data_IF_562067607731
#
_entry.id   IF_562067607731
#
_cell.length_a   1.000
_cell.length_b   1.000
_cell.length_c   1.000
_cell.angle_alpha   90.00
_cell.angle_beta   90.00
_cell.angle_gamma   90.00
#
_symmetry.space_group_name_H-M   'P 1'
#
loop_
_entity.id
_entity.type
_entity.pdbx_description
1 polymer ?
#
# COMPACT_ATOMS: atom_id res chain seq x y z
N UNK A 1 37.54 -2.08 60.50
CA UNK A 1 36.47 -2.36 60.92
C UNK A 1 35.60 -3.50 60.81
N UNK A 2 35.14 -4.28 61.14
CA UNK A 2 34.61 -5.64 61.10
C UNK A 2 33.89 -5.47 59.32
N UNK A 3 34.14 -6.58 58.59
CA UNK A 3 34.39 -7.92 59.34
C UNK A 3 33.26 -9.03 58.54
N UNK A 4 34.12 -9.66 57.44
CA UNK A 4 33.56 -11.12 57.48
C UNK A 4 32.47 -11.68 56.41
N UNK A 5 32.31 -12.81 55.86
CA UNK A 5 33.72 -13.85 55.60
C UNK A 5 33.15 -14.75 54.52
N UNK A 6 32.98 -15.43 53.97
CA UNK A 6 33.36 -17.34 53.48
C UNK A 6 31.74 -17.94 53.36
N UNK A 7 31.58 -18.81 52.51
CA UNK A 7 32.04 -19.36 51.68
C UNK A 7 31.53 -20.37 50.94
N UNK A 8 31.38 -21.29 50.38
CA UNK A 8 31.34 -23.10 50.00
C UNK A 8 29.74 -22.97 48.88
N UNK A 9 29.83 -23.47 47.50
CA UNK A 9 30.46 -25.01 47.45
C UNK A 9 29.56 -25.85 47.93
N UNK A 10 28.50 -27.30 47.41
CA UNK A 10 28.55 -28.02 47.33
C UNK A 10 27.13 -28.51 46.30
N UNK A 11 27.99 -29.46 45.07
CA UNK A 11 27.03 -30.41 44.16
C UNK A 11 26.64 -31.33 45.31
N UNK A 12 25.59 -31.64 44.33
CA UNK A 12 24.82 -33.19 44.50
C UNK A 12 23.66 -33.09 43.87
N UNK A 13 23.10 -34.21 42.71
CA UNK A 13 22.89 -35.27 42.74
C UNK A 13 20.72 -34.86 42.56
N UNK A 14 20.51 -36.14 41.10
CA UNK A 14 20.80 -37.16 40.59
C UNK A 14 19.41 -37.70 40.31
N UNK A 15 19.79 -38.63 39.28
CA UNK A 15 18.96 -39.69 38.81
C UNK A 15 17.33 -39.78 38.51
N UNK A 16 16.76 -40.00 37.29
CA UNK A 16 16.26 -40.97 36.67
C UNK A 16 15.02 -40.76 35.92
N UNK A 17 14.30 -41.24 35.23
CA UNK A 17 14.24 -42.79 34.47
C UNK A 17 13.47 -42.33 33.36
N UNK A 18 13.65 -43.15 31.92
CA UNK A 18 13.74 -44.52 31.18
C UNK A 18 12.27 -45.07 31.30
N UNK A 19 12.34 -45.74 29.80
CA UNK A 19 11.06 -46.02 29.52
C UNK A 19 10.67 -45.52 28.25
N UNK A 20 10.26 -46.13 26.94
CA UNK A 20 10.69 -47.28 26.48
C UNK A 20 9.43 -48.06 26.40
N UNK A 21 9.68 -49.13 25.05
CA UNK A 21 8.61 -50.14 23.83
C UNK A 21 8.16 -49.58 23.19
N UNK A 22 8.36 -49.46 21.76
CA UNK A 22 8.20 -50.89 20.74
C UNK A 22 7.28 -50.78 20.55
N UNK A 23 6.53 -50.89 18.94
CA UNK A 23 6.97 -51.40 17.96
C UNK A 23 5.72 -52.74 17.95
N UNK A 24 4.94 -52.71 16.72
CA UNK A 24 4.39 -53.98 15.67
C UNK A 24 3.99 -53.26 14.62
N UNK A 25 4.84 -54.29 13.66
CA UNK A 25 4.41 -54.52 11.98
C UNK A 25 3.21 -55.20 11.95
N UNK A 26 2.23 -54.65 10.87
CA UNK A 26 2.04 -55.73 10.37
C UNK A 26 1.13 -55.79 9.06
N UNK A 27 1.53 -55.82 7.66
CA UNK A 27 1.56 -56.14 5.82
C UNK A 27 -0.19 -57.05 5.50
N UNK A 28 -0.55 -56.59 4.76
CA UNK A 28 -1.19 -57.40 3.48
C UNK A 28 -2.37 -56.72 2.76
N UNK A 29 -1.97 -55.83 1.75
CA UNK A 29 -2.41 -56.63 0.26
C UNK A 29 -4.08 -56.45 -0.05
N UNK A 30 -4.85 -56.19 -0.71
CA UNK A 30 -6.35 -56.76 -1.30
C UNK A 30 -6.45 -55.45 -2.53
N UNK A 31 -6.08 -55.37 -3.77
CA UNK A 31 -6.42 -55.51 -4.46
C UNK A 31 -7.81 -56.51 -5.19
N UNK A 32 -7.82 -55.00 -6.64
CA UNK A 32 -9.53 -55.55 -7.46
C UNK A 32 -9.97 -54.26 -7.89
N UNK A 33 -9.28 -53.60 -9.41
CA UNK A 33 -9.78 -53.97 -10.70
C UNK A 33 -10.98 -52.75 -10.56
N UNK A 34 -10.60 -51.66 -11.70
CA UNK A 34 -10.48 -51.72 -13.01
C UNK A 34 -11.69 -51.60 -14.32
N UNK A 35 -11.99 -50.39 -14.51
CA UNK A 35 -12.44 -50.46 -16.10
C UNK A 35 -12.82 -48.71 -16.34
N UNK A 36 -11.47 -48.13 -17.53
CA UNK A 36 -12.10 -48.61 -18.81
C UNK A 36 -12.64 -47.08 -19.15
N UNK A 37 -11.71 -46.38 -19.77
CA UNK A 37 -11.98 -45.50 -21.01
C UNK A 37 -10.84 -45.00 -21.75
N UNK A 38 -10.16 -45.50 -22.26
CA UNK A 38 -9.17 -45.32 -23.75
C UNK A 38 -9.79 -44.52 -24.64
N UNK A 39 -9.90 -43.25 -25.32
CA UNK A 39 -9.87 -42.59 -26.07
C UNK A 39 -8.90 -42.16 -26.69
N UNK A 40 -7.67 -42.84 -27.86
CA UNK A 40 -6.82 -42.14 -28.43
C UNK A 40 -6.82 -41.04 -29.35
N UNK A 41 -6.50 -40.21 -29.33
CA UNK A 41 -6.21 -39.10 -30.52
C UNK A 41 -4.63 -38.73 -31.32
N UNK A 42 -4.05 -39.56 -32.01
CA UNK A 42 -2.94 -38.89 -32.51
C UNK A 42 -2.90 -37.07 -32.85
N UNK A 43 -1.40 -36.78 -32.30
CA UNK A 43 -0.80 -35.91 -33.37
C UNK A 43 -0.93 -34.63 -33.88
N UNK A 44 -0.17 -33.69 -32.89
CA UNK A 44 0.06 -32.49 -33.98
C UNK A 44 0.86 -32.14 -33.06
N UNK A 45 2.36 -31.84 -32.81
CA UNK A 45 3.20 -31.02 -33.74
C UNK A 45 2.88 -29.88 -33.48
N UNK A 46 3.66 -28.91 -32.94
CA UNK A 46 4.73 -27.77 -33.16
C UNK A 46 4.01 -26.35 -32.97
N UNK A 47 4.48 -25.72 -32.27
CA UNK A 47 4.11 -24.21 -31.85
C UNK A 47 2.82 -23.78 -31.40
N UNK A 48 3.12 -23.91 -29.91
CA UNK A 48 2.28 -23.43 -28.67
C UNK A 48 3.19 -23.45 -27.28
N UNK A 49 4.29 -22.78 -27.68
CA UNK A 49 5.15 -22.39 -25.97
C UNK A 49 6.29 -21.20 -26.28
N UNK A 50 5.69 -20.09 -27.12
CA UNK A 50 5.77 -18.78 -26.69
C UNK A 50 5.25 -17.47 -26.34
N UNK A 51 4.06 -18.04 -25.71
CA UNK A 51 3.55 -17.28 -24.52
C UNK A 51 3.49 -17.30 -22.29
N UNK A 52 4.64 -17.50 -22.60
CA UNK A 52 5.42 -17.49 -20.91
C UNK A 52 6.18 -16.31 -21.25
N UNK A 53 5.48 -15.42 -20.85
CA UNK A 53 5.47 -13.92 -20.31
C UNK A 53 6.57 -13.97 -19.06
N UNK A 54 7.02 -13.11 -19.59
CA UNK A 54 8.83 -12.65 -19.25
C UNK A 54 8.62 -12.12 -17.93
N UNK A 55 7.90 -12.73 -16.52
CA UNK A 55 7.75 -11.98 -15.89
C UNK A 55 8.36 -12.26 -14.21
N UNK A 56 9.90 -11.97 -14.97
CA UNK A 56 10.86 -12.50 -13.87
C UNK A 56 12.14 -12.34 -14.67
N UNK A 57 12.76 -11.84 -15.41
CA UNK A 57 13.77 -11.77 -16.36
C UNK A 57 14.55 -10.39 -15.83
N UNK A 58 13.89 -9.11 -14.80
CA UNK A 58 14.19 -7.82 -14.71
C UNK A 58 14.93 -8.00 -13.42
N UNK A 59 14.32 -8.89 -12.58
CA UNK A 59 14.50 -9.00 -11.18
C UNK A 59 15.75 -10.25 -10.46
N UNK A 60 16.05 -9.96 -10.20
CA UNK A 60 17.48 -11.18 -9.76
C UNK A 60 18.23 -10.92 -8.66
N UNK A 61 19.08 -12.30 -8.34
CA UNK A 61 19.64 -11.95 -7.19
C UNK A 61 20.74 -11.84 -6.73
N UNK A 62 21.30 -10.96 -6.60
CA UNK A 62 22.27 -10.24 -6.59
C UNK A 62 23.70 -10.42 -5.63
N UNK A 63 23.22 -11.44 -5.41
CA UNK A 63 24.50 -12.64 -4.64
C UNK A 63 24.79 -13.84 -5.55
N UNK A 64 24.18 -14.06 -6.54
CA UNK A 64 24.46 -14.59 -8.10
C UNK A 64 24.98 -14.27 -8.88
N UNK A 65 26.03 -14.44 -9.13
CA UNK A 65 26.51 -14.44 -10.56
C UNK A 65 25.84 -14.11 -11.86
N UNK A 66 24.78 -15.57 -11.92
CA UNK A 66 24.13 -15.52 -12.71
C UNK A 66 22.33 -14.47 -12.60
N UNK A 67 22.19 -13.58 -13.30
CA UNK A 67 21.31 -13.16 -13.28
C UNK A 67 19.82 -13.43 -13.98
N UNK A 68 20.05 -14.91 -14.50
CA UNK A 68 18.48 -15.27 -14.79
C UNK A 68 17.84 -16.02 -13.46
N UNK A 69 18.65 -15.93 -12.49
CA UNK A 69 18.24 -16.74 -10.91
C UNK A 69 17.41 -15.59 -10.35
N UNK A 70 16.08 -16.19 -10.34
CA UNK A 70 14.80 -15.53 -9.29
C UNK A 70 15.14 -15.19 -7.72
N UNK A 71 15.41 -13.99 -7.69
CA UNK A 71 15.76 -13.09 -5.95
C UNK A 71 15.10 -14.11 -5.15
N UNK A 72 16.00 -14.30 -4.17
CA UNK A 72 15.74 -15.37 -3.09
C UNK A 72 15.44 -14.23 -1.79
N UNK A 73 14.13 -13.84 -1.35
CA UNK A 73 14.27 -12.84 -0.46
C UNK A 73 14.73 -13.77 1.31
N UNK A 74 15.41 -13.08 1.94
CA UNK A 74 15.46 -13.86 3.41
C UNK A 74 15.45 -12.71 3.75
N UNK A 75 14.42 -12.59 4.73
CA UNK A 75 14.11 -11.66 5.92
C UNK A 75 14.04 -11.59 7.10
N UNK A 76 14.62 -10.99 7.74
CA UNK A 76 15.25 -11.25 9.63
C UNK A 76 14.39 -10.41 9.99
N UNK A 77 12.94 -10.84 11.12
CA UNK A 77 11.97 -9.84 11.77
C UNK A 77 12.79 -9.35 12.94
N UNK A 78 13.00 -7.95 12.97
CA UNK A 78 13.21 -7.48 14.23
C UNK A 78 12.57 -6.81 15.13
N UNK A 79 11.98 -6.29 16.51
CA UNK A 79 11.10 -6.22 17.08
C UNK A 79 11.57 -5.01 18.03
N UNK A 80 11.92 -4.01 18.04
CA UNK A 80 12.73 -3.03 18.25
C UNK A 80 11.54 -1.95 18.73
N UNK A 81 11.23 -1.90 20.16
CA UNK A 81 10.45 -0.45 21.04
C UNK A 81 9.06 -0.97 20.43
N UNK A 82 8.57 -2.26 20.07
CA UNK A 82 6.84 -2.30 19.89
C UNK A 82 6.68 -2.09 18.36
N UNK A 83 7.72 -1.27 17.56
CA UNK A 83 7.66 -1.44 15.60
C UNK A 83 8.62 -2.75 15.65
N UNK A 84 7.64 -3.11 14.44
CA UNK A 84 8.13 -4.40 13.60
C UNK A 84 9.25 -3.81 12.56
N UNK A 85 10.48 -4.10 12.32
CA UNK A 85 11.07 -3.85 11.11
C UNK A 85 11.49 -5.46 10.54
N UNK A 86 12.20 -5.54 9.14
CA UNK A 86 12.90 -6.44 8.53
C UNK A 86 14.02 -5.94 8.56
N UNK A 87 15.06 -6.74 8.76
CA UNK A 87 16.25 -6.53 8.31
C UNK A 87 16.08 -7.60 6.98
N UNK A 88 16.84 -7.23 5.75
CA UNK A 88 16.82 -7.67 4.22
C UNK A 88 18.74 -8.56 4.34
N UNK A 89 18.37 -9.76 4.71
CA UNK A 89 19.92 -10.37 4.60
C UNK A 89 20.47 -10.78 2.65
N UNK A 90 19.15 -11.04 2.08
CA UNK A 90 20.06 -11.02 1.18
C UNK A 90 19.67 -9.99 -0.47
N UNK A 91 20.68 -9.72 -0.85
CA UNK A 91 20.60 -8.65 -1.98
C UNK A 91 19.54 -8.66 -2.79
N UNK A 92 18.78 -7.99 -3.46
CA UNK A 92 17.77 -7.78 -4.47
C UNK A 92 18.32 -7.06 -5.83
N UNK A 93 18.16 -7.78 -6.91
CA UNK A 93 18.97 -6.45 -8.19
C UNK A 93 17.34 -6.25 -9.09
N UNK A 94 17.28 -5.50 -9.39
CA UNK A 94 16.50 -4.87 -10.43
C UNK A 94 17.07 -4.02 -11.72
N UNK A 95 16.82 -4.24 -12.74
CA UNK A 95 17.31 -3.76 -14.22
C UNK A 95 16.11 -2.73 -14.39
N UNK A 96 16.29 -1.58 -14.85
CA UNK A 96 14.67 -0.90 -14.55
C UNK A 96 15.38 0.01 -16.29
N UNK A 97 14.56 -0.53 -16.99
CA UNK A 97 15.43 -0.14 -18.75
C UNK A 97 15.67 1.32 -19.25
N UNK A 98 14.71 2.10 -18.11
CA UNK A 98 15.67 4.21 -18.94
C UNK A 98 16.60 4.66 -17.81
N UNK A 99 16.41 3.67 -16.00
CA UNK A 99 16.82 4.08 -15.29
C UNK A 99 18.16 3.40 -14.51
N UNK A 100 18.57 1.96 -15.11
CA UNK A 100 19.77 1.36 -14.92
C UNK A 100 19.23 0.38 -14.09
N UNK A 101 20.54 -0.11 -13.43
CA UNK A 101 20.66 -1.38 -12.10
C UNK A 101 21.04 -0.95 -10.93
N UNK A 102 19.56 -1.36 -10.27
CA UNK A 102 19.41 -0.89 -8.72
C UNK A 102 19.41 -2.62 -7.78
N UNK A 103 20.24 -2.18 -6.88
CA UNK A 103 20.63 -3.57 -5.47
C UNK A 103 20.18 -2.65 -4.43
N UNK A 104 19.22 -3.57 -3.60
CA UNK A 104 19.00 -3.03 -2.50
C UNK A 104 19.29 -4.54 -1.50
N UNK A 105 19.69 -4.25 -0.53
CA UNK A 105 20.06 -3.45 0.43
C UNK A 105 21.73 -3.15 -0.36
N UNK A 106 22.51 -1.80 -0.38
CA UNK A 106 23.86 -1.31 -0.31
C UNK A 106 24.16 -2.26 0.56
N UNK A 107 23.93 -1.96 1.93
CA UNK A 107 24.42 -2.65 2.94
C UNK A 107 23.10 -3.77 3.95
N UNK A 108 23.51 -4.50 4.25
CA UNK A 108 22.60 -5.81 4.67
C UNK A 108 22.29 -5.70 6.81
N UNK A 109 23.93 -4.92 6.60
CA UNK A 109 23.72 -4.60 8.34
C UNK A 109 22.94 -4.00 8.99
N UNK A 110 22.99 -2.64 7.69
CA UNK A 110 22.43 -1.42 8.58
C UNK A 110 20.82 -1.54 7.96
N UNK A 111 20.72 -1.86 6.73
CA UNK A 111 19.47 -1.67 6.39
C UNK A 111 17.95 -2.46 7.38
N UNK A 112 17.25 -1.56 7.23
CA UNK A 112 15.73 -2.04 7.89
C UNK A 112 14.79 -1.62 6.88
N UNK A 113 13.86 -2.53 6.58
CA UNK A 113 12.99 -1.98 6.07
C UNK A 113 11.51 -2.23 6.45
N UNK A 114 10.46 -1.73 6.73
CA UNK A 114 9.26 -1.89 7.74
C UNK A 114 8.56 -2.80 6.96
N UNK A 115 8.40 -3.24 6.06
CA UNK A 115 8.07 -3.80 5.14
C UNK A 115 6.77 -3.68 4.75
N UNK A 116 6.05 -2.86 5.34
CA UNK A 116 4.58 -2.30 5.36
C UNK A 116 4.36 -1.46 6.38
N UNK A 117 4.99 -0.16 6.03
CA UNK A 117 4.15 1.23 6.53
C UNK A 117 3.17 1.67 5.48
N UNK A 118 2.20 0.54 4.62
CA UNK A 118 1.18 0.63 4.07
C UNK A 118 0.31 1.06 4.86
N UNK A 119 -0.38 2.34 4.95
CA UNK A 119 -1.07 2.97 5.70
C UNK A 119 -2.54 1.78 5.86
N UNK A 120 -2.84 1.12 7.13
CA UNK A 120 -3.92 0.05 7.30
C UNK A 120 -5.24 0.07 6.13
N UNK A 121 -5.27 1.24 5.34
CA UNK A 121 -6.24 1.66 4.27
C UNK A 121 -6.41 0.57 3.17
N UNK A 122 -5.13 1.06 2.97
CA UNK A 122 -4.70 -0.55 1.36
C UNK A 122 -4.05 -1.64 1.87
N UNK A 123 -4.41 -2.13 2.78
CA UNK A 123 -4.11 -3.81 3.41
C UNK A 123 -5.39 -4.28 2.49
N UNK A 124 -6.35 -3.69 2.48
CA UNK A 124 -7.36 -4.04 1.29
C UNK A 124 -6.93 -4.45 0.01
N UNK A 125 -6.51 -3.15 -0.65
CA UNK A 125 -5.56 -3.46 -1.75
C UNK A 125 -4.13 -4.30 -2.44
N UNK A 126 -3.66 -4.29 -1.46
CA UNK A 126 -2.57 -5.05 -1.30
C UNK A 126 -2.32 -6.16 -0.47
N UNK A 127 -2.58 -7.50 -0.42
CA UNK A 127 -2.29 -8.20 0.71
C UNK A 127 -0.93 -8.02 1.02
N UNK A 128 -1.18 -8.38 2.23
CA UNK A 128 0.48 -7.91 3.05
C UNK A 128 1.62 -9.39 2.83
N UNK A 129 1.14 -10.23 2.03
CA UNK A 129 2.33 -10.73 1.56
C UNK A 129 1.74 -11.55 0.09
N UNK A 130 2.78 -11.72 -0.91
CA UNK A 130 2.39 -11.66 -2.13
C UNK A 130 3.90 -11.03 -3.40
N UNK A 131 3.56 -11.51 -4.54
CA UNK A 131 4.28 -11.32 -5.62
C UNK A 131 5.01 -9.92 -5.73
N UNK A 132 4.25 -8.37 -5.12
CA UNK A 132 4.98 -7.52 -4.99
C UNK A 132 5.80 -7.34 -3.80
N UNK A 133 6.08 -7.78 -2.79
CA UNK A 133 7.02 -7.39 -1.93
C UNK A 133 8.61 -7.10 -2.17
N UNK A 134 9.44 -8.32 -3.41
CA UNK A 134 10.31 -7.67 -3.57
C UNK A 134 10.43 -6.28 -4.02
N UNK A 135 9.33 -5.73 -5.02
CA UNK A 135 8.92 -4.63 -5.49
C UNK A 135 9.25 -3.55 -3.92
N UNK A 136 8.27 -3.41 -3.10
CA UNK A 136 8.14 -3.19 -1.80
C UNK A 136 9.71 -2.62 -1.56
N UNK A 137 10.54 -3.95 -0.92
CA UNK A 137 12.07 -3.85 -0.62
C UNK A 137 12.26 -2.78 -1.20
N UNK A 138 12.03 -2.92 -2.61
CA UNK A 138 13.12 -2.35 -3.78
C UNK A 138 13.04 -1.09 -3.31
N UNK A 139 11.52 -0.62 -3.48
CA UNK A 139 10.82 1.09 -3.13
C UNK A 139 11.61 1.44 -2.14
N UNK A 140 11.12 0.95 -0.83
CA UNK A 140 12.05 1.27 0.38
C UNK A 140 13.23 1.88 0.37
N UNK A 141 14.39 0.83 -0.41
CA UNK A 141 15.38 1.00 -0.38
C UNK A 141 15.86 2.07 -1.45
N UNK A 142 15.05 2.98 -2.29
CA UNK A 142 15.03 3.83 -3.27
C UNK A 142 14.67 5.01 -2.54
N UNK A 143 14.34 5.01 -1.78
CA UNK A 143 13.34 5.78 -0.91
C UNK A 143 14.31 5.95 0.36
N UNK A 144 15.38 7.27 0.52
CA UNK A 144 16.31 7.92 1.04
C UNK A 144 15.80 9.39 1.39
N UNK A 145 16.41 9.60 2.79
CA UNK A 145 16.38 11.27 2.82
C UNK A 145 17.84 11.69 2.28
N UNK A 146 18.36 12.79 1.61
CA UNK A 146 19.24 13.34 1.39
C UNK A 146 20.10 13.46 2.29
N UNK A 147 20.17 13.37 3.57
CA UNK A 147 21.05 13.34 4.61
C UNK A 147 21.86 11.65 5.18
N UNK A 148 21.00 10.82 4.44
CA UNK A 148 21.52 9.31 4.88
C UNK A 148 22.15 8.83 4.33
N UNK A 149 22.80 8.18 4.02
CA UNK A 149 23.67 7.44 3.39
C UNK A 149 22.69 6.63 2.21
N UNK A 150 22.92 5.94 1.40
CA UNK A 150 21.69 5.69 0.32
C UNK A 150 21.99 4.22 0.41
N UNK A 151 20.47 3.63 0.64
CA UNK A 151 20.54 2.41 1.16
C UNK A 151 20.28 1.43 0.25
N UNK A 152 20.77 1.69 -1.45
CA UNK A 152 21.26 1.41 -2.64
C UNK A 152 22.05 1.12 -3.73
N UNK A 153 22.86 0.28 -4.20
CA UNK A 153 23.84 0.58 -5.42
C UNK A 153 23.05 0.59 -6.47
N UNK A 154 23.00 2.18 -7.18
CA UNK A 154 23.05 2.65 -8.58
C UNK A 154 22.78 3.91 -9.05
N UNK A 155 22.48 4.33 -9.86
CA UNK A 155 22.25 5.51 -10.55
C UNK A 155 21.40 6.53 -9.32
N UNK A 156 22.09 7.61 -8.84
CA UNK A 156 21.28 8.26 -7.53
C UNK A 156 19.69 8.53 -8.88
N UNK A 157 18.88 8.20 -8.16
CA UNK A 157 17.18 8.96 -8.57
C UNK A 157 16.50 9.84 -7.23
N UNK A 158 15.27 10.28 -8.30
CA UNK A 158 14.78 11.61 -7.19
C UNK A 158 13.42 10.81 -6.96
N UNK A 159 13.21 10.62 -5.90
CA UNK A 159 11.61 10.37 -5.41
C UNK A 159 10.61 9.94 -6.29
N UNK A 160 10.41 10.52 -7.11
CA UNK A 160 9.43 10.56 -8.40
C UNK A 160 10.29 9.22 -9.61
N UNK A 161 11.25 8.91 -9.26
CA UNK A 161 11.59 8.50 -10.24
C UNK A 161 11.52 6.85 -9.53
N UNK A 162 11.91 7.04 -8.38
CA UNK A 162 11.77 6.10 -6.95
C UNK A 162 10.07 5.12 -7.42
N UNK A 163 9.36 6.05 -7.34
CA UNK A 163 8.09 5.57 -7.41
C UNK A 163 7.83 5.37 -8.88
N UNK A 164 8.15 5.60 -9.98
CA UNK A 164 7.93 4.85 -11.16
C UNK A 164 8.87 3.39 -11.36
N UNK A 165 9.83 3.27 -10.65
CA UNK A 165 11.32 2.31 -10.74
C UNK A 165 10.02 1.08 -9.87
N UNK A 166 9.24 1.59 -8.69
CA UNK A 166 8.31 0.81 -7.58
C UNK A 166 7.31 0.05 -9.02
N UNK A 167 6.23 0.93 -9.73
CA UNK A 167 5.18 0.52 -10.80
C UNK A 167 5.84 -0.42 -12.15
N UNK A 168 7.38 0.12 -12.36
CA UNK A 168 7.41 -1.04 -13.50
C UNK A 168 8.03 -2.26 -13.05
N UNK A 169 8.82 -1.94 -11.95
CA UNK A 169 8.86 -3.47 -11.09
C UNK A 169 7.95 -3.90 -10.39
N UNK A 170 6.42 -3.57 -9.69
CA UNK A 170 5.27 -4.52 -10.18
C UNK A 170 4.68 -5.34 -10.79
N UNK A 171 4.75 -4.53 -12.23
CA UNK A 171 4.50 -4.67 -13.64
C UNK A 171 5.44 -5.95 -13.91
N UNK A 172 6.47 -5.90 -13.80
CA UNK A 172 7.71 -7.59 -14.06
C UNK A 172 6.93 -8.57 -13.02
N UNK A 173 6.64 -8.38 -11.89
CA UNK A 173 5.86 -9.33 -10.73
C UNK A 173 4.66 -9.98 -11.16
N UNK A 174 4.35 -9.47 -12.29
CA UNK A 174 2.71 -9.93 -12.72
C UNK A 174 1.56 -9.02 -12.32
N UNK A 175 1.77 -7.84 -11.45
CA UNK A 175 0.88 -7.25 -11.13
C UNK A 175 -0.15 -6.80 -11.38
N UNK A 176 -1.42 -6.93 -11.49
CA UNK A 176 -2.71 -6.52 -12.37
C UNK A 176 -2.29 -4.78 -12.95
N UNK A 177 -2.83 -4.65 -14.02
CA UNK A 177 -2.57 -3.24 -14.52
C UNK A 177 -3.58 -2.23 -13.32
N UNK A 178 -4.85 -2.58 -12.94
CA UNK A 178 -5.36 -1.22 -12.55
C UNK A 178 -4.65 -1.13 -10.85
N UNK A 179 -4.24 -2.33 -10.33
CA UNK A 179 -3.70 -2.32 -8.71
C UNK A 179 -2.53 -2.02 -8.83
N UNK A 180 -1.57 -1.74 -9.92
CA UNK A 180 0.11 -1.48 -9.92
C UNK A 180 -0.40 0.09 -10.34
N UNK A 181 -0.90 1.32 -10.94
CA UNK A 181 -1.87 2.40 -11.27
C UNK A 181 -2.28 2.89 -10.00
N UNK A 182 -2.97 1.80 -9.03
CA UNK A 182 -3.66 2.31 -7.66
C UNK A 182 -2.43 2.53 -6.74
N UNK A 183 -1.59 1.54 -6.80
CA UNK A 183 -0.24 1.42 -5.86
C UNK A 183 0.33 3.15 -5.92
N UNK A 184 0.39 3.07 -6.99
CA UNK A 184 1.71 4.16 -7.90
C UNK A 184 1.26 5.17 -7.27
N UNK A 185 -0.04 5.48 -7.91
CA UNK A 185 -1.02 7.06 -7.42
C UNK A 185 -0.77 6.91 -5.48
N UNK A 186 -0.92 6.04 -4.80
CA UNK A 186 -0.84 6.07 -3.37
C UNK A 186 0.64 6.77 -2.67
N UNK A 187 1.24 6.46 -3.63
CA UNK A 187 2.85 6.37 -3.40
C UNK A 187 3.42 8.06 -3.55
N UNK A 188 2.86 7.83 -4.87
CA UNK A 188 3.29 9.29 -5.36
C UNK A 188 2.64 10.35 -4.80
N UNK A 189 1.38 10.46 -4.45
CA UNK A 189 0.78 11.16 -3.32
C UNK A 189 1.14 11.53 -2.02
N UNK A 190 1.70 10.37 -1.40
CA UNK A 190 2.43 10.39 -0.62
C UNK A 190 3.75 11.45 -0.80
N UNK A 191 4.91 11.36 -1.49
CA UNK A 191 6.05 11.72 -1.92
C UNK A 191 5.72 13.60 -2.19
N UNK A 192 3.94 13.43 -2.64
CA UNK A 192 3.44 14.94 -3.22
C UNK A 192 3.37 15.52 -1.40
N UNK A 193 2.86 14.89 -0.76
CA UNK A 193 2.86 15.44 0.67
C UNK A 193 3.43 15.44 1.80
N UNK A 194 4.58 14.51 1.76
CA UNK A 194 5.76 14.09 2.52
C UNK A 194 6.61 15.14 2.53
N UNK A 195 7.18 14.89 1.17
CA UNK A 195 8.37 15.94 0.65
C UNK A 195 8.33 16.84 1.61
N UNK A 196 8.86 17.18 2.64
CA UNK A 196 9.84 18.22 3.58
C UNK A 196 10.75 18.71 3.43
N UNK A 197 10.94 19.67 2.99
CA UNK A 197 12.50 20.12 3.25
C UNK A 197 13.48 19.97 3.58
N UNK A 198 14.72 19.72 3.14
CA UNK A 198 16.14 20.18 3.30
C UNK A 198 16.45 20.08 1.99
N UNK A 199 17.28 20.71 1.54
CA UNK A 199 17.66 21.26 0.17
C UNK A 199 17.08 22.54 -0.85
N UNK A 200 17.14 23.72 -0.56
CA UNK A 200 16.99 24.24 -1.74
C UNK A 200 16.05 24.66 -2.33
N UNK A 201 15.59 25.92 -2.22
CA UNK A 201 14.42 26.90 -2.97
C UNK A 201 14.10 26.50 -4.22
N UNK A 202 12.46 25.75 -4.16
CA UNK A 202 11.29 25.79 -4.27
C UNK A 202 10.63 26.41 -3.71
N UNK A 203 9.34 26.84 -3.85
CA UNK A 203 8.08 27.19 -3.08
C UNK A 203 7.18 25.90 -3.46
N UNK A 204 8.03 24.81 -2.63
CA UNK A 204 6.81 23.73 -2.11
C UNK A 204 5.43 23.54 -1.72
N UNK A 205 5.50 24.71 -0.55
CA UNK A 205 4.37 24.57 -0.06
C UNK A 205 3.15 25.59 -1.01
N UNK A 206 3.26 26.10 -2.83
CA UNK A 206 2.22 25.63 -3.83
C UNK A 206 1.96 24.54 -3.70
N UNK A 207 2.96 23.28 -4.19
CA UNK A 207 2.50 22.45 -4.98
C UNK A 207 1.51 21.66 -3.25
N UNK A 208 1.93 21.80 -2.35
CA UNK A 208 1.23 20.92 -1.33
C UNK A 208 -0.33 21.29 -1.18
N UNK A 209 -0.28 22.92 -1.62
CA UNK A 209 -1.59 23.65 -1.32
C UNK A 209 -2.06 23.19 -2.15
N UNK A 210 -1.68 22.86 -3.79
CA UNK A 210 -2.57 22.38 -5.53
C UNK A 210 -2.83 21.03 -4.87
N UNK A 211 -2.03 20.07 -4.31
CA UNK A 211 -2.49 18.82 -4.01
C UNK A 211 -3.35 18.69 -2.61
N UNK A 212 -3.52 19.63 -1.72
CA UNK A 212 -4.36 19.29 -0.79
C UNK A 212 -5.56 20.27 -0.81
N UNK A 213 -5.81 20.93 -1.99
CA UNK A 213 -6.63 21.75 -2.70
C UNK A 213 -7.27 21.34 -3.35
N UNK A 214 -7.01 20.58 -4.44
CA UNK A 214 -7.56 19.91 -5.09
C UNK A 214 -8.49 18.54 -4.48
N UNK A 215 -7.82 17.85 -3.85
CA UNK A 215 -8.54 17.04 -3.05
C UNK A 215 -9.44 17.13 -1.89
N UNK A 216 -9.28 18.22 -1.71
CA UNK A 216 -10.20 19.43 -0.48
C UNK A 216 -11.49 19.37 -1.40
N UNK A 217 -11.34 20.24 -2.59
CA UNK A 217 -12.59 20.45 -4.08
C UNK A 217 -13.41 19.09 -4.03
N UNK A 218 -12.60 18.38 -4.50
CA UNK A 218 -13.38 17.14 -4.91
C UNK A 218 -13.86 16.88 -3.43
N UNK A 219 -13.79 16.72 -2.42
CA UNK A 219 -14.14 16.43 -1.16
C UNK A 219 -15.58 16.71 -0.48
N UNK A 220 -15.28 18.24 -0.80
CA UNK A 220 -16.38 19.35 -0.45
C UNK A 220 -17.32 18.90 -1.99
N UNK A 221 -17.28 18.96 -2.84
CA UNK A 221 -17.77 19.16 -4.02
C UNK A 221 -18.76 17.49 -3.98
N UNK A 222 -18.08 16.16 -3.36
CA UNK A 222 -19.16 15.20 -2.93
C UNK A 222 -19.89 15.30 -2.11
N UNK A 223 -19.80 16.00 -0.70
CA UNK A 223 -20.76 16.07 0.41
C UNK A 223 -21.27 16.79 -0.21
N UNK A 224 -21.63 17.98 -1.65
CA UNK A 224 -22.59 19.02 -1.82
C UNK A 224 -23.23 18.16 -2.89
N UNK A 225 -22.78 17.10 -4.06
CA UNK A 225 -23.56 16.08 -4.06
C UNK A 225 -24.48 15.28 -3.01
N UNK A 226 -23.92 15.04 -2.43
CA UNK A 226 -24.89 13.78 -1.74
C UNK A 226 -26.04 14.97 -0.79
N UNK A 227 -25.71 15.99 -0.50
CA UNK A 227 -26.83 16.45 0.48
C UNK A 227 -28.12 17.43 -0.87
N UNK A 228 -27.07 18.20 -2.15
CA UNK A 228 -28.25 17.90 -3.25
C UNK A 228 -29.43 16.63 -3.79
N UNK A 229 -29.01 15.38 -3.70
CA UNK A 229 -29.42 14.41 -3.82
C UNK A 229 -30.69 14.01 -2.74
N UNK A 230 -29.99 14.21 -1.48
CA UNK A 230 -30.85 13.98 -0.18
C UNK A 230 -32.35 14.90 -0.03
N UNK A 231 -31.51 16.18 -0.10
CA UNK A 231 -32.18 17.12 0.55
C UNK A 231 -32.82 18.26 -0.45
N UNK A 232 -33.24 17.76 -1.75
CA UNK A 232 -34.32 18.06 -3.07
C UNK A 232 -33.59 20.15 -2.98
N UNK A 233 -32.49 20.42 -2.32
CA UNK A 233 -31.72 22.27 -2.77
C UNK A 233 -31.20 21.72 -3.95
N UNK A 234 -31.21 22.55 -4.82
CA UNK A 234 -30.52 23.15 -6.33
C UNK A 234 -28.98 23.71 -5.57
N UNK A 235 -28.20 23.32 -5.17
CA UNK A 235 -26.67 23.54 -5.24
C UNK A 235 -25.89 23.79 -5.71
N UNK A 236 -25.97 22.15 -6.66
CA UNK A 236 -24.90 22.30 -7.58
C UNK A 236 -25.74 22.38 -8.89
N UNK A 237 -25.19 23.51 -9.84
CA UNK A 237 -26.11 24.05 -10.89
C UNK A 237 -25.82 22.89 -11.95
N UNK A 238 -25.46 21.80 -12.19
CA UNK A 238 -25.64 20.29 -13.17
C UNK A 238 -25.92 19.31 -12.55
N UNK A 239 -26.58 19.40 -11.44
CA UNK A 239 -27.76 18.80 -10.83
C UNK A 239 -29.16 18.90 -10.89
N UNK A 240 -29.00 20.38 -10.47
CA UNK A 240 -30.45 20.92 -10.90
C UNK A 240 -32.08 20.23 -10.59
N UNK A 241 -33.03 20.67 -10.57
CA UNK A 241 -34.56 19.88 -10.15
C UNK A 241 -34.46 19.17 -11.58
N UNK A 242 -34.02 17.78 -11.94
CA UNK A 242 -34.15 17.22 -13.05
C UNK A 242 -35.19 15.99 -12.17
N UNK A 243 -35.12 15.09 -13.11
CA UNK A 243 -35.65 13.54 -13.26
C UNK A 243 -34.71 12.77 -12.45
N UNK A 244 -34.57 12.18 -11.22
CA UNK A 244 -33.57 11.39 -10.63
C UNK A 244 -32.27 10.75 -10.93
N UNK A 245 -32.26 10.22 -12.07
CA UNK A 245 -31.71 9.42 -13.52
C UNK A 245 -31.18 10.68 -13.88
N UNK A 246 -31.17 11.58 -14.34
CA UNK A 246 -30.39 12.76 -15.05
C UNK A 246 -29.73 13.94 -13.83
N UNK A 247 -29.97 13.70 -12.47
CA UNK A 247 -29.20 13.77 -11.13
C UNK A 247 -28.04 12.88 -11.25
N UNK A 248 -28.34 12.14 -10.90
CA UNK A 248 -27.25 10.96 -10.68
C UNK A 248 -26.42 10.64 -11.91
N UNK A 249 -26.62 10.95 -13.11
CA UNK A 249 -25.89 11.06 -14.28
C UNK A 249 -24.80 12.67 -14.30
N UNK A 250 -25.76 13.25 -13.74
CA UNK A 250 -25.17 14.79 -13.69
C UNK A 250 -24.25 14.85 -12.66
N UNK A 251 -24.48 14.16 -11.28
CA UNK A 251 -23.46 14.31 -10.38
C UNK A 251 -22.39 12.97 -10.66
N UNK A 252 -22.75 11.53 -11.48
CA UNK A 252 -21.47 11.16 -11.83
C UNK A 252 -20.44 11.74 -12.96
N UNK A 253 -20.83 12.35 -13.68
CA UNK A 253 -20.70 13.12 -14.66
C UNK A 253 -19.57 14.01 -14.07
N UNK A 254 -19.75 15.13 -12.99
CA UNK A 254 -18.93 15.94 -12.09
C UNK A 254 -18.38 15.72 -11.22
N UNK A 255 -18.49 14.20 -11.42
CA UNK A 255 -17.58 12.98 -10.47
C UNK A 255 -16.32 12.42 -10.95
N UNK A 256 -16.34 12.76 -12.08
CA UNK A 256 -15.53 12.52 -13.26
C UNK A 256 -14.81 13.90 -13.60
N UNK A 257 -15.73 14.38 -14.40
CA UNK A 257 -15.01 15.83 -15.35
C UNK A 257 -14.47 16.25 -14.29
N UNK A 258 -14.77 17.24 -13.21
CA UNK A 258 -14.10 17.92 -12.66
C UNK A 258 -12.57 17.51 -11.56
N UNK A 259 -12.74 16.16 -11.18
CA UNK A 259 -11.48 15.78 -10.67
C UNK A 259 -10.46 15.77 -11.84
N UNK A 260 -10.84 14.94 -13.17
CA UNK A 260 -9.93 15.22 -14.12
C UNK A 260 -9.53 16.72 -14.73
N UNK A 261 -10.07 17.60 -14.58
CA UNK A 261 -9.87 18.85 -14.83
C UNK A 261 -8.51 19.23 -13.52
N UNK A 262 -9.23 19.17 -12.26
CA UNK A 262 -8.18 19.72 -11.23
C UNK A 262 -7.23 18.70 -11.19
N UNK A 263 -6.82 17.48 -11.72
CA UNK A 263 -5.96 16.77 -11.59
C UNK A 263 -4.16 17.40 -12.61
N UNK A 264 -4.89 18.08 -13.55
CA UNK A 264 -4.42 18.98 -14.78
C UNK A 264 -3.56 19.87 -14.03
N UNK A 265 -3.73 20.36 -12.84
CA UNK A 265 -3.27 21.46 -12.00
C UNK A 265 -2.05 20.85 -11.14
N UNK A 266 -1.74 19.12 -11.28
CA UNK A 266 -0.54 18.48 -10.32
C UNK A 266 0.50 18.49 -11.81
N UNK A 267 0.91 18.82 -12.63
CA UNK A 267 1.94 18.99 -13.74
C UNK A 267 2.58 17.55 -14.31
N UNK A 268 3.31 17.44 -13.82
CA UNK A 268 4.20 16.36 -13.92
C UNK A 268 3.56 14.83 -13.53
N UNK A 269 2.95 15.51 -12.28
CA UNK A 269 2.06 14.33 -11.82
C UNK A 269 0.57 13.96 -12.28
N UNK A 270 0.02 14.68 -13.43
CA UNK A 270 -1.19 14.46 -13.58
C UNK A 270 -2.15 13.10 -13.95
N UNK A 271 -1.20 12.70 -14.10
CA UNK A 271 -2.01 10.95 -14.39
C UNK A 271 -2.28 10.02 -12.68
N UNK A 272 -1.29 10.84 -11.71
CA UNK A 272 -1.77 10.10 -10.52
C UNK A 272 -2.78 11.13 -9.91
N UNK A 273 -2.63 12.17 -10.37
CA UNK A 273 -3.87 13.09 -9.51
C UNK A 273 -5.46 13.00 -10.37
N UNK A 274 -5.22 12.21 -11.68
CA UNK A 274 -6.51 11.97 -12.02
C UNK A 274 -7.02 10.54 -11.51
N UNK A 275 -6.08 9.59 -11.33
CA UNK A 275 -6.53 8.43 -10.69
C UNK A 275 -6.81 8.66 -8.87
N UNK A 276 -6.05 9.89 -8.51
CA UNK A 276 -6.23 9.76 -6.91
C UNK A 276 -7.80 10.61 -6.74
N UNK A 277 -8.08 11.61 -7.73
CA UNK A 277 -9.42 12.65 -7.31
C UNK A 277 -10.47 11.51 -8.01
N UNK A 278 -10.40 10.87 -9.07
CA UNK A 278 -11.40 9.91 -9.69
C UNK A 278 -11.86 8.89 -8.44
N UNK A 279 -10.91 8.58 -8.12
CA UNK A 279 -10.91 7.19 -7.50
C UNK A 279 -11.33 8.02 -6.22
N UNK A 280 -10.71 8.62 -5.31
CA UNK A 280 -11.58 9.68 -4.13
C UNK A 280 -13.00 9.96 -4.30
N UNK A 281 -13.58 10.77 -5.63
CA UNK A 281 -14.65 11.29 -5.56
C UNK A 281 -16.01 10.23 -5.62
N UNK A 282 -15.54 8.54 -6.93
CA UNK A 282 -15.90 7.50 -6.60
C UNK A 282 -16.37 7.02 -5.64
N UNK A 283 -15.44 6.40 -4.37
CA UNK A 283 -15.25 5.86 -3.04
C UNK A 283 -15.35 6.66 -2.09
N UNK A 284 -15.68 8.03 -2.50
CA UNK A 284 -15.91 9.42 -1.03
C UNK A 284 -17.05 8.53 -0.18
N UNK A 285 -18.13 8.19 -1.12
CA UNK A 285 -19.69 8.05 -0.59
C UNK A 285 -19.70 6.60 0.82
N UNK A 286 -19.17 5.63 -0.54
CA UNK A 286 -18.90 4.29 0.30
C UNK A 286 -18.10 4.21 1.67
N UNK A 287 -16.88 5.09 1.57
CA UNK A 287 -15.77 5.32 2.62
C UNK A 287 -16.46 6.46 4.04
N UNK A 288 -17.66 6.90 3.28
CA UNK A 288 -18.17 7.78 4.83
C UNK A 288 -19.10 6.68 5.47
N UNK A 289 -19.90 5.69 4.55
CA UNK A 289 -20.75 4.71 4.90
C UNK A 289 -19.84 3.87 5.54
N UNK A 290 -19.06 3.06 5.73
CA UNK A 290 -18.00 2.50 5.87
C UNK A 290 -17.25 3.36 7.34
N UNK A 291 -17.26 3.95 7.46
CA UNK A 291 -16.68 4.67 8.72
C UNK A 291 -17.66 4.94 9.45
N UNK A 292 -19.34 4.91 9.27
CA UNK A 292 -20.23 5.42 10.33
C UNK A 292 -20.48 4.37 10.65
N UNK A 293 -20.36 3.08 9.94
CA UNK A 293 -20.35 1.44 10.35
C UNK A 293 -19.42 1.16 11.58
N UNK A 294 -18.46 1.26 11.11
CA UNK A 294 -17.15 1.21 12.01
C UNK A 294 -17.34 1.74 13.51
N UNK A 295 -17.60 3.19 13.35
CA UNK A 295 -17.52 4.26 14.36
C UNK A 295 -19.13 3.70 15.24
N UNK A 296 -19.86 3.23 14.95
CA UNK A 296 -21.24 2.67 15.57
C UNK A 296 -21.07 1.23 16.08
N UNK A 297 -20.35 0.12 15.16
CA UNK A 297 -19.78 -0.87 16.34
C UNK A 297 -18.60 -0.84 17.24
N UNK A 298 -17.64 0.39 16.63
CA UNK A 298 -16.60 0.83 18.08
C UNK A 298 -17.92 1.15 19.48
N UNK A 299 -18.36 2.09 18.78
CA UNK A 299 -19.22 2.74 19.92
C UNK A 299 -20.02 1.66 20.96
N UNK A 300 -20.46 0.98 20.33
CA UNK A 300 -21.28 -0.63 20.82
C UNK A 300 -20.01 -1.02 21.69
N UNK A 301 -19.17 -1.65 20.78
CA UNK A 301 -18.45 -2.74 21.66
C UNK A 301 -17.39 -1.91 22.72
N UNK A 302 -17.41 -0.47 23.03
CA UNK A 302 -16.13 0.22 23.42
C UNK A 302 -16.14 1.81 23.59
N UNK A 303 -16.97 2.65 23.58
CA UNK A 303 -17.25 3.97 23.44
C UNK A 303 -15.75 4.60 23.76
N UNK A 304 -14.74 4.16 24.47
CA UNK A 304 -13.60 5.11 24.79
C UNK A 304 -12.65 5.02 23.53
N UNK A 305 -12.83 3.65 22.90
CA UNK A 305 -12.23 3.37 21.16
C UNK A 305 -12.43 4.60 20.45
N UNK A 306 -14.55 4.28 20.09
CA UNK A 306 -14.38 5.13 19.10
C UNK A 306 -14.05 6.72 19.32
N UNK A 307 -14.54 7.15 20.62
CA UNK A 307 -14.70 8.51 20.88
C UNK A 307 -12.59 9.20 20.34
N UNK A 308 -11.90 7.87 20.74
CA UNK A 308 -10.27 7.96 20.34
C UNK A 308 -10.17 8.12 18.88
N UNK A 309 -10.73 7.28 18.38
CA UNK A 309 -10.97 6.87 16.99
C UNK A 309 -11.19 8.36 16.22
N UNK A 310 -12.29 8.82 16.32
CA UNK A 310 -13.18 10.60 16.17
C UNK A 310 -12.05 11.59 15.79
N UNK A 311 -11.64 11.82 17.58
CA UNK A 311 -10.85 12.63 17.73
C UNK A 311 -8.99 12.64 17.00
N UNK A 312 -8.89 11.12 16.55
CA UNK A 312 -7.82 11.16 15.95
C UNK A 312 -7.80 11.58 14.53
N UNK A 313 -8.94 11.33 13.97
CA UNK A 313 -9.37 11.73 12.09
C UNK A 313 -9.74 13.61 12.46
N UNK A 314 -9.89 13.78 13.27
CA UNK A 314 -10.31 15.70 13.59
C UNK A 314 -8.84 16.19 13.51
N UNK A 315 -8.03 15.43 14.30
CA UNK A 315 -6.81 15.78 14.60
C UNK A 315 -5.86 16.77 13.24
N UNK A 316 -6.27 15.41 12.25
CA UNK A 316 -5.55 15.25 11.04
C UNK A 316 -5.86 16.86 10.29
N UNK A 317 -4.33 17.87 9.99
CA UNK A 317 -4.95 18.86 9.48
C UNK A 317 -5.80 19.21 8.34
N UNK A 318 -5.43 18.18 7.14
CA UNK A 318 -6.23 18.15 6.08
C UNK A 318 -7.78 17.89 6.43
N UNK A 319 -7.67 17.18 6.99
CA UNK A 319 -8.82 16.51 8.05
C UNK A 319 -10.26 17.16 8.38
N UNK A 320 -9.30 18.58 9.09
CA UNK A 320 -9.47 19.71 9.98
C UNK A 320 -10.27 20.60 9.53
N UNK A 321 -9.23 20.89 8.43
CA UNK A 321 -9.54 21.92 6.73
C UNK A 321 -10.68 22.06 5.95
N UNK A 322 -10.44 20.63 5.64
CA UNK A 322 -11.31 19.70 5.07
C UNK A 322 -12.78 19.91 5.91
N UNK A 323 -13.58 19.75 7.43
CA UNK A 323 -14.70 20.01 7.63
C UNK A 323 -14.45 21.72 7.90
N UNK A 324 -13.50 22.43 8.17
CA UNK A 324 -14.00 23.83 8.73
C UNK A 324 -14.58 24.14 7.12
N UNK A 325 -13.93 23.96 6.15
CA UNK A 325 -14.20 24.28 4.66
C UNK A 325 -15.44 23.57 4.13
N UNK A 326 -15.94 22.21 4.59
CA UNK A 326 -17.23 21.96 4.56
C UNK A 326 -18.29 22.90 5.24
N UNK A 327 -17.84 22.70 6.94
CA UNK A 327 -18.60 23.78 7.26
C UNK A 327 -19.14 24.99 7.10
N UNK A 328 -17.90 25.86 6.67
CA UNK A 328 -18.34 27.51 6.17
C UNK A 328 -19.21 27.06 4.58
N UNK A 329 -19.25 25.99 3.86
CA UNK A 329 -19.98 25.50 2.53
C UNK A 329 -21.98 25.58 3.45
N UNK A 330 -21.40 24.80 4.29
CA UNK A 330 -23.31 24.36 5.01
C UNK A 330 -23.43 25.68 5.63
N UNK A 331 -23.22 26.46 5.66
CA UNK A 331 -23.12 27.46 6.52
C UNK A 331 -23.83 28.56 5.60
N UNK A 332 -23.11 28.58 4.29
CA UNK A 332 -23.24 29.66 3.56
C UNK A 332 -24.78 29.13 2.68
N UNK A 333 -24.65 27.81 2.45
CA UNK A 333 -25.79 27.11 1.70
C UNK A 333 -26.93 27.14 2.67
N UNK A 334 -26.94 26.98 3.94
CA UNK A 334 -27.98 27.14 4.90
C UNK A 334 -29.00 28.68 5.21
N UNK A 335 -27.63 29.82 4.80
CA UNK A 335 -28.33 31.13 4.56
C UNK A 335 -28.57 31.41 3.36
N UNK A 336 -28.86 30.28 2.15
CA UNK A 336 -29.16 30.42 1.05
C UNK A 336 -30.81 29.40 0.43
N UNK A 337 -30.82 28.84 1.20
CA UNK A 337 -31.87 27.66 1.39
C UNK A 337 -32.95 28.55 2.63
N UNK A 338 -33.94 29.21 2.22
CA UNK A 338 -35.32 29.24 3.36
C UNK A 338 -36.15 28.09 3.30
#
# INVERSE_FOLDING_TARGET
MTGARAEGSASDEAHAARGGSEADDEAATSEGSASDEAHAARGGSGADDESATSTGERFFDAEVTDRRVAPRLLLERHQDEGVETFGVLRKVGFDDPDLGTFVVPADSETFRSDLTSVPALFTWLVPRTGNHLPAAILHDGLVHDDAEPASYIGPRITREQADLVFRNAMADLGTERVRRWLIWTAVALATALTSTAKGGMQPRWRWFSVVAGTLAAVVALGVLATIDVFDGCTILPWMGDRVWWRELAGGAAGAIVIPAALALAWGRLWRAGLIACITLALLLHATVVLAVLTTFFQFVESPGRAIASVRRLIRLPVIAGLVAFAGVIVAVLWWRCP
#
